data_IF_117337678013
#
_entry.id   IF_117337678013
#
_cell.length_a   1.000
_cell.length_b   1.000
_cell.length_c   1.000
_cell.angle_alpha   90.00
_cell.angle_beta   90.00
_cell.angle_gamma   90.00
#
_symmetry.space_group_name_H-M   'P 1'
#
loop_
_entity.id
_entity.type
_entity.pdbx_description
1 polymer ?
#
# COMPACT_ATOMS: atom_id res chain seq x y z
N UNK A 1 16.92 -35.38 58.18
CA UNK A 1 16.07 -34.62 57.15
C UNK A 1 16.58 -33.34 55.95
N UNK A 2 16.50 -33.75 54.56
CA UNK A 2 16.77 -32.89 53.69
C UNK A 2 16.38 -31.62 53.94
N UNK A 3 17.27 -30.63 53.98
CA UNK A 3 17.03 -29.06 54.20
C UNK A 3 16.03 -28.71 53.20
N UNK A 4 14.87 -27.98 53.43
CA UNK A 4 14.14 -27.27 52.71
C UNK A 4 15.05 -26.39 51.98
N UNK A 5 14.85 -26.27 50.16
CA UNK A 5 15.90 -25.47 49.59
C UNK A 5 15.38 -23.86 50.15
N UNK A 6 16.48 -23.01 50.42
CA UNK A 6 16.12 -21.78 50.91
C UNK A 6 15.28 -20.72 49.49
N UNK A 7 14.10 -20.45 49.94
CA UNK A 7 13.36 -19.78 48.83
C UNK A 7 14.25 -18.64 47.95
N UNK A 8 14.95 -18.00 48.61
CA UNK A 8 15.75 -17.09 47.66
C UNK A 8 16.73 -17.84 46.52
N UNK A 9 17.26 -19.05 47.27
CA UNK A 9 17.65 -19.51 45.96
C UNK A 9 16.57 -20.50 45.29
N UNK A 10 15.53 -20.88 44.89
CA UNK A 10 14.42 -20.69 43.85
C UNK A 10 14.44 -19.97 43.42
N UNK A 11 14.34 -18.56 43.77
CA UNK A 11 13.63 -17.47 43.39
C UNK A 11 14.95 -16.88 42.41
N UNK A 12 16.03 -16.97 42.79
CA UNK A 12 17.52 -16.57 42.08
C UNK A 12 17.50 -17.44 40.69
N UNK A 13 17.40 -19.01 40.87
CA UNK A 13 17.40 -20.07 39.86
C UNK A 13 16.44 -20.06 38.83
N UNK A 14 14.82 -19.47 39.26
CA UNK A 14 13.69 -18.84 38.27
C UNK A 14 14.31 -17.78 37.74
N UNK A 15 14.80 -16.26 38.20
CA UNK A 15 15.50 -15.47 37.76
C UNK A 15 16.42 -15.84 35.94
N UNK A 16 17.28 -16.80 36.78
CA UNK A 16 18.32 -16.86 36.05
C UNK A 16 17.85 -17.60 34.97
N UNK A 17 16.49 -18.62 35.26
CA UNK A 17 16.29 -19.55 34.22
C UNK A 17 15.47 -18.73 33.11
N UNK A 18 14.79 -18.05 33.15
CA UNK A 18 14.34 -16.35 32.50
C UNK A 18 14.91 -15.85 31.87
N UNK A 19 15.53 -15.22 32.73
CA UNK A 19 16.57 -14.67 31.92
C UNK A 19 17.59 -15.52 30.49
N UNK A 20 18.49 -16.56 30.83
CA UNK A 20 18.79 -17.15 29.85
C UNK A 20 17.86 -17.72 28.75
N UNK A 21 16.53 -18.03 29.06
CA UNK A 21 15.20 -18.24 28.17
C UNK A 21 15.34 -16.94 27.04
N UNK A 22 15.19 -15.96 27.81
CA UNK A 22 15.04 -14.90 27.03
C UNK A 22 16.00 -14.62 26.11
N UNK A 23 17.23 -14.84 26.60
CA UNK A 23 19.07 -14.47 25.96
C UNK A 23 18.72 -15.52 24.76
N UNK A 24 18.57 -16.99 24.98
CA UNK A 24 18.05 -17.83 23.73
C UNK A 24 17.27 -17.58 22.81
N UNK A 25 16.05 -17.25 22.75
CA UNK A 25 15.44 -16.74 22.15
C UNK A 25 15.42 -15.50 21.08
N UNK A 26 15.97 -14.39 22.21
CA UNK A 26 16.80 -13.23 21.26
C UNK A 26 17.63 -13.91 20.06
N UNK A 27 18.46 -14.47 20.50
CA UNK A 27 19.87 -14.88 19.87
C UNK A 27 19.08 -15.81 18.14
N UNK A 28 18.22 -16.71 18.76
CA UNK A 28 17.83 -17.90 18.24
C UNK A 28 16.56 -17.27 17.10
N UNK A 29 15.74 -15.62 17.30
CA UNK A 29 14.99 -14.83 16.55
C UNK A 29 16.08 -13.94 15.93
N UNK A 30 17.00 -13.37 16.18
CA UNK A 30 18.09 -12.62 15.22
C UNK A 30 18.66 -13.60 14.58
N UNK A 31 19.36 -14.91 14.83
CA UNK A 31 19.75 -15.90 13.52
C UNK A 31 18.94 -16.16 12.94
N UNK A 32 17.27 -16.72 13.24
CA UNK A 32 16.38 -16.42 12.09
C UNK A 32 16.38 -15.61 11.13
N UNK A 33 15.81 -14.44 11.69
CA UNK A 33 15.63 -13.35 11.20
C UNK A 33 16.71 -12.86 9.75
N UNK A 34 18.24 -13.47 10.78
CA UNK A 34 19.31 -13.24 9.80
C UNK A 34 19.51 -14.34 8.31
N UNK A 35 19.53 -15.52 8.84
CA UNK A 35 19.45 -16.84 8.27
C UNK A 35 18.25 -17.46 7.51
N UNK A 36 17.07 -16.72 7.78
CA UNK A 36 16.05 -17.21 6.80
C UNK A 36 15.57 -16.00 6.62
N UNK A 37 15.84 -16.08 4.92
CA UNK A 37 15.21 -14.88 3.86
C UNK A 37 13.97 -14.87 3.80
N UNK A 38 13.06 -14.72 4.90
CA UNK A 38 11.58 -14.43 5.16
C UNK A 38 11.13 -13.26 3.95
N UNK A 39 12.17 -12.55 3.69
CA UNK A 39 11.81 -11.15 2.85
C UNK A 39 11.42 -11.85 1.43
N UNK A 40 11.64 -13.16 0.87
CA UNK A 40 11.59 -13.73 0.09
C UNK A 40 9.96 -13.88 -0.06
N UNK A 41 9.31 -14.33 0.98
CA UNK A 41 7.91 -14.88 1.02
C UNK A 41 7.00 -13.39 1.74
N UNK A 42 7.93 -12.12 1.77
CA UNK A 42 7.03 -11.38 2.18
C UNK A 42 6.56 -11.13 0.44
N UNK A 43 5.06 -10.14 1.05
CA UNK A 43 4.86 -9.25 0.04
C UNK A 43 5.52 -7.96 -0.51
N UNK A 44 6.11 -8.20 -1.77
CA UNK A 44 6.94 -7.16 -1.99
C UNK A 44 6.18 -5.56 -1.86
N UNK A 45 4.85 -5.43 -2.04
CA UNK A 45 4.75 -3.97 -1.10
C UNK A 45 4.64 -3.73 -0.04
N UNK A 46 4.91 -4.85 0.85
CA UNK A 46 4.71 -4.47 2.44
C UNK A 46 6.97 -4.50 2.87
N UNK A 47 7.30 -4.96 1.67
CA UNK A 47 9.04 -4.73 2.00
C UNK A 47 9.13 -3.02 2.62
N UNK A 48 8.33 -2.44 1.79
CA UNK A 48 8.77 -0.69 1.91
C UNK A 48 9.03 -0.23 3.63
N UNK A 49 7.55 -1.13 4.06
CA UNK A 49 7.01 -0.88 5.22
C UNK A 49 7.91 -0.96 6.36
N UNK A 50 8.42 -2.61 5.97
CA UNK A 50 9.41 -3.47 7.17
C UNK A 50 10.79 -2.85 7.16
N UNK A 51 11.51 -2.86 5.56
CA UNK A 51 12.72 -2.69 5.30
C UNK A 51 13.37 -1.22 5.00
N UNK A 52 12.17 -0.84 4.03
CA UNK A 52 12.61 0.97 3.18
C UNK A 52 13.59 0.86 2.92
N UNK A 53 14.07 -0.35 2.63
CA UNK A 53 15.66 -0.22 2.05
C UNK A 53 15.70 -0.21 0.09
N UNK A 54 16.61 0.46 -0.31
CA UNK A 54 16.66 0.43 -1.67
C UNK A 54 17.36 -1.19 -2.58
N UNK A 55 16.66 -1.43 -3.11
CA UNK A 55 16.37 -2.98 -3.85
C UNK A 55 17.28 -2.86 -5.55
N UNK A 56 17.64 -1.67 -5.84
CA UNK A 56 18.53 -1.80 -7.32
C UNK A 56 17.23 -0.97 -8.31
N UNK A 57 16.40 -0.92 -7.70
CA UNK A 57 15.01 -0.32 -8.43
C UNK A 57 15.41 1.19 -8.90
N UNK A 58 15.28 1.42 -9.95
CA UNK A 58 14.99 2.84 -10.84
C UNK A 58 13.95 3.61 -10.80
N UNK A 59 12.72 2.87 -10.63
CA UNK A 59 11.32 2.95 -10.98
C UNK A 59 10.69 2.38 -9.84
N UNK A 60 9.88 3.27 -8.95
CA UNK A 60 8.59 3.39 -8.35
C UNK A 60 7.65 3.09 -8.21
N UNK A 61 6.94 2.70 -8.46
CA UNK A 61 5.22 2.36 -8.49
C UNK A 61 4.78 2.46 -6.98
N UNK A 62 3.82 3.56 -6.81
CA UNK A 62 3.46 4.23 -5.85
C UNK A 62 2.41 4.29 -5.78
N UNK A 63 1.10 4.35 -4.57
CA UNK A 63 -0.28 4.55 -4.69
C UNK A 63 -1.22 3.81 -3.90
N UNK A 64 -2.46 4.34 -4.20
CA UNK A 64 -3.57 3.33 -3.32
C UNK A 64 -3.88 1.54 -4.37
N UNK A 65 -4.40 1.18 -3.93
CA UNK A 65 -5.35 -0.30 -4.82
C UNK A 65 -5.47 -0.30 -5.80
N UNK A 66 -5.31 0.66 -6.28
CA UNK A 66 -5.63 0.48 -8.07
C UNK A 66 -4.50 0.11 -8.95
N UNK A 67 -2.90 0.46 -8.19
CA UNK A 67 -1.64 -0.27 -8.45
C UNK A 67 -1.61 -1.14 -7.96
N UNK A 68 -2.04 -1.79 -6.96
CA UNK A 68 -1.97 -3.36 -6.19
C UNK A 68 -1.64 -4.39 -6.63
N UNK A 69 -2.20 -4.62 -8.58
CA UNK A 69 -2.59 -5.68 -8.76
C UNK A 69 -3.70 -6.67 -8.70
N UNK A 70 -4.70 -6.36 -7.43
CA UNK A 70 -5.40 -7.37 -7.43
C UNK A 70 -6.04 -8.38 -7.91
N UNK A 71 -6.08 -8.14 -9.56
CA UNK A 71 -6.81 -8.78 -10.31
C UNK A 71 -6.32 -9.40 -11.72
N UNK A 72 -4.83 -9.86 -11.30
CA UNK A 72 -4.33 -10.59 -12.52
C UNK A 72 -4.06 -11.71 -11.74
N UNK A 73 -3.99 -12.76 -13.11
CA UNK A 73 -3.96 -14.30 -12.98
C UNK A 73 -2.36 -14.39 -12.30
N UNK A 74 -1.59 -14.14 -12.30
CA UNK A 74 0.21 -14.39 -12.08
C UNK A 74 0.80 -13.30 -11.86
N UNK A 75 1.98 -13.44 -11.40
CA UNK A 75 3.05 -11.97 -11.13
C UNK A 75 3.53 -11.34 -12.20
N UNK A 76 3.58 -11.89 -13.16
CA UNK A 76 4.37 -11.34 -14.62
C UNK A 76 3.34 -10.99 -15.40
N UNK A 77 2.02 -10.77 -14.92
CA UNK A 77 1.17 -10.27 -15.19
C UNK A 77 0.74 -8.83 -14.12
N UNK A 78 1.49 -8.33 -13.75
CA UNK A 78 1.15 -7.30 -12.96
C UNK A 78 1.75 -6.00 -13.52
N UNK A 79 1.41 -4.89 -13.34
CA UNK A 79 1.96 -3.53 -13.82
C UNK A 79 3.38 -3.56 -13.61
N UNK A 80 3.71 -4.19 -12.31
CA UNK A 80 5.59 -3.78 -11.98
C UNK A 80 6.13 -5.12 -12.90
N UNK A 81 5.50 -5.67 -13.26
CA UNK A 81 6.85 -7.43 -14.17
C UNK A 81 6.64 -6.87 -15.59
N UNK A 82 5.69 -6.50 -15.81
CA UNK A 82 5.26 -5.93 -17.37
C UNK A 82 6.51 -4.79 -17.41
N UNK A 83 6.27 -3.50 -16.48
CA UNK A 83 6.89 -2.42 -17.14
C UNK A 83 8.67 -3.23 -16.28
N UNK A 84 9.34 -3.65 -15.42
CA UNK A 84 10.30 -3.90 -15.40
C UNK A 84 10.99 -4.82 -16.47
N UNK A 85 10.35 -5.79 -16.68
CA UNK A 85 10.34 -6.33 -18.88
C UNK A 85 10.58 -5.48 -19.62
N UNK A 86 9.59 -3.99 -19.89
CA UNK A 86 9.51 -2.79 -21.32
C UNK A 86 10.75 -2.75 -20.89
N UNK A 87 11.47 -1.92 -20.09
CA UNK A 87 12.11 -1.23 -19.62
C UNK A 87 13.51 -1.63 -19.38
N UNK A 88 13.39 -3.27 -19.04
CA UNK A 88 14.69 -3.61 -19.12
C UNK A 88 15.62 -2.90 -17.56
N UNK A 89 15.06 -3.05 -16.69
CA UNK A 89 14.81 -2.17 -15.54
C UNK A 89 14.22 -2.74 -14.25
N UNK A 90 14.76 -3.17 -12.74
CA UNK A 90 13.95 -3.38 -11.67
C UNK A 90 13.01 -2.49 -11.21
N UNK A 91 11.41 -2.52 -11.63
CA UNK A 91 10.78 -1.47 -10.36
C UNK A 91 10.14 -2.22 -9.16
N UNK A 92 9.86 -1.29 -8.53
CA UNK A 92 9.81 -1.17 -7.11
C UNK A 92 8.19 -1.25 -7.38
N UNK A 93 7.61 -2.66 -6.52
CA UNK A 93 5.67 -2.37 -6.15
C UNK A 93 5.98 -1.66 -5.33
N UNK A 94 5.64 -0.37 -4.70
CA UNK A 94 5.26 -0.26 -3.67
C UNK A 94 3.82 0.67 -3.35
N UNK A 95 3.11 -0.30 -4.35
CA UNK A 95 1.42 0.17 -3.96
C UNK A 95 0.81 -0.26 -2.62
N UNK A 96 -0.12 0.39 -1.85
CA UNK A 96 -0.10 0.05 -0.69
C UNK A 96 -1.79 0.18 -0.65
N UNK A 97 -2.88 -0.91 -0.33
CA UNK A 97 -4.05 -1.48 -0.33
C UNK A 97 -4.53 0.05 0.78
N UNK A 98 -5.44 0.78 -0.09
CA UNK A 98 -6.33 1.56 0.87
C UNK A 98 -5.56 3.05 1.30
N UNK A 99 -4.72 2.82 0.81
CA UNK A 99 -3.97 4.14 1.49
C UNK A 99 -4.43 5.82 0.79
N UNK A 100 -3.82 6.54 2.25
CA UNK A 100 -3.96 7.97 2.16
C UNK A 100 -2.98 8.68 2.04
N UNK A 101 -3.69 10.09 2.13
CA UNK A 101 -2.23 10.90 1.80
C UNK A 101 -1.26 11.06 2.48
N UNK A 102 -1.66 10.62 4.14
CA UNK A 102 -0.59 10.64 4.91
C UNK A 102 0.56 9.62 4.87
N UNK A 103 -0.08 8.78 4.57
CA UNK A 103 0.85 7.18 3.66
C UNK A 103 1.64 7.56 2.60
N UNK A 104 0.62 8.15 1.21
CA UNK A 104 1.71 8.19 0.62
C UNK A 104 2.90 9.56 0.91
N UNK A 105 2.77 10.50 1.62
CA UNK A 105 3.87 11.44 2.09
C UNK A 105 4.40 10.67 2.76
N UNK A 106 4.19 9.81 3.91
CA UNK A 106 5.13 8.42 4.35
C UNK A 106 5.89 7.72 4.00
N UNK A 107 5.40 7.12 2.60
CA UNK A 107 6.18 6.64 2.00
C UNK A 107 7.02 6.99 1.29
N UNK A 108 6.90 8.47 0.43
CA UNK A 108 7.55 9.66 0.15
C UNK A 108 9.03 9.68 1.09
N UNK A 109 9.01 10.02 2.38
CA UNK A 109 10.14 10.17 2.86
C UNK A 109 11.13 8.64 3.04
N UNK A 110 10.27 7.72 2.93
CA UNK A 110 11.25 6.31 3.31
C UNK A 110 11.99 6.24 1.73
N UNK A 111 11.39 6.69 0.76
CA UNK A 111 12.25 6.42 -0.90
C UNK A 111 12.95 7.83 -1.13
N UNK A 112 12.58 8.89 -0.67
CA UNK A 112 13.65 10.08 -0.58
C UNK A 112 14.87 9.76 0.14
N UNK A 113 14.63 8.77 1.45
CA UNK A 113 16.30 8.43 2.26
C UNK A 113 16.89 7.52 1.43
N UNK A 114 16.03 6.30 0.48
CA UNK A 114 16.75 5.46 0.50
C UNK A 114 17.19 5.23 -1.15
N UNK A 115 16.16 5.84 -1.72
CA UNK A 115 16.73 6.17 -3.66
C UNK A 115 17.76 6.58 -4.10
N UNK A 116 18.10 6.53 -4.80
CA UNK A 116 19.43 7.68 -5.52
C UNK A 116 18.83 8.64 -6.25
N UNK A 117 19.42 9.96 -6.68
CA UNK A 117 18.47 10.69 -7.23
C UNK A 117 18.72 10.42 -8.99
N UNK A 118 17.45 10.75 -9.34
CA UNK A 118 17.53 10.01 -10.71
C UNK A 118 16.52 8.97 -10.90
N UNK A 119 16.06 8.67 -9.83
CA UNK A 119 15.11 8.04 -9.56
C UNK A 119 14.01 8.22 -10.16
N UNK A 120 12.80 8.24 -10.78
CA UNK A 120 11.56 7.95 -10.89
C UNK A 120 10.29 7.16 -9.98
N UNK A 121 9.92 8.07 -9.39
CA UNK A 121 8.22 7.81 -8.96
C UNK A 121 6.82 8.21 -9.40
N UNK A 122 6.19 6.43 -10.18
CA UNK A 122 5.06 6.75 -10.31
C UNK A 122 3.93 6.66 -9.18
N UNK A 123 3.24 7.95 -8.90
CA UNK A 123 2.57 7.94 -7.91
C UNK A 123 0.91 7.75 -8.79
N UNK A 124 -0.01 6.64 -8.27
CA UNK A 124 -1.35 6.70 -8.90
C UNK A 124 -2.10 7.79 -8.51
N UNK A 125 -3.20 8.22 -8.59
CA UNK A 125 -4.09 9.18 -8.55
C UNK A 125 -5.84 8.70 -8.85
N UNK A 126 -6.36 8.06 -8.50
CA UNK A 126 -7.73 8.26 -8.86
C UNK A 126 -8.52 9.84 -8.45
N UNK A 127 -9.31 10.32 -9.17
CA UNK A 127 -10.07 11.21 -8.90
C UNK A 127 -10.87 11.30 -7.66
N UNK A 128 -11.24 9.51 -7.72
CA UNK A 128 -12.49 9.73 -6.19
C UNK A 128 -12.01 9.74 -4.88
N UNK A 129 -10.20 10.00 -4.52
CA UNK A 129 -9.25 10.34 -4.01
C UNK A 129 -9.82 12.13 -3.59
N UNK A 130 -10.43 12.84 -4.44
CA UNK A 130 -9.95 14.42 -4.02
C UNK A 130 -11.87 14.16 -3.54
N UNK A 131 -12.83 13.26 -4.13
CA UNK A 131 -14.29 13.40 -3.65
C UNK A 131 -14.16 13.69 -2.31
N UNK A 132 -15.33 13.98 -1.15
CA UNK A 132 -15.83 13.44 -0.17
C UNK A 132 -16.00 12.21 0.28
N UNK A 133 -16.02 11.70 1.70
CA UNK A 133 -16.86 10.49 1.65
C UNK A 133 -17.64 10.30 3.19
N UNK A 134 -18.70 9.73 2.95
CA UNK A 134 -19.61 9.54 4.34
C UNK A 134 -18.93 8.73 5.41
N UNK A 135 -17.58 8.14 4.97
CA UNK A 135 -16.70 7.71 5.88
C UNK A 135 -15.90 8.62 6.47
N UNK A 136 -15.67 8.49 8.07
CA UNK A 136 -14.90 10.03 8.33
C UNK A 136 -13.14 9.37 8.14
N UNK A 137 -12.45 10.60 7.90
CA UNK A 137 -11.25 10.58 7.26
C UNK A 137 -10.45 10.72 8.41
N UNK A 138 -10.04 9.12 8.98
CA UNK A 138 -8.70 9.16 9.70
C UNK A 138 -7.37 10.02 10.06
N UNK A 139 -7.39 10.82 11.09
CA UNK A 139 -7.23 11.88 11.41
C UNK A 139 -5.55 11.86 10.69
N UNK A 140 -4.95 13.13 10.17
CA UNK A 140 -3.83 12.87 9.59
C UNK A 140 -2.70 12.65 10.79
N UNK A 141 -2.02 12.09 10.95
CA UNK A 141 -1.06 11.90 12.31
C UNK A 141 -1.19 10.68 12.92
N UNK A 142 -2.17 9.92 12.75
CA UNK A 142 -2.36 8.47 13.43
C UNK A 142 -2.34 7.73 12.23
N UNK A 143 -0.86 6.94 12.02
CA UNK A 143 -0.79 5.93 11.49
C UNK A 143 -1.80 4.95 11.36
N UNK A 144 -2.76 4.41 10.18
CA UNK A 144 -3.90 3.57 10.35
C UNK A 144 -3.67 2.38 9.27
N UNK A 145 -4.15 0.77 9.64
CA UNK A 145 -3.81 -0.05 9.13
C UNK A 145 -2.45 -0.57 8.67
N UNK A 146 -1.96 0.00 7.62
CA UNK A 146 -0.93 -0.97 6.87
C UNK A 146 0.53 -0.64 7.68
N UNK A 147 0.56 0.80 8.42
CA UNK A 147 2.03 1.18 8.85
C UNK A 147 2.09 1.12 10.76
N UNK A 148 0.47 0.49 11.22
CA UNK A 148 0.33 0.98 12.29
C UNK A 148 0.88 -0.17 13.54
N UNK A 149 1.84 -1.50 12.59
CA UNK A 149 2.07 -2.60 13.00
C UNK A 149 3.85 -2.50 13.91
N UNK A 150 4.49 -0.96 13.24
CA UNK A 150 5.88 -0.59 13.66
C UNK A 150 5.42 0.27 14.74
N UNK A 151 4.98 1.51 15.19
CA UNK A 151 4.68 2.48 15.66
C UNK A 151 3.44 1.86 16.70
N UNK A 152 3.02 1.02 17.15
CA UNK A 152 2.17 0.88 18.69
C UNK A 152 3.59 0.38 19.76
N UNK A 153 4.54 0.82 19.22
CA UNK A 153 5.89 0.73 20.31
C UNK A 153 5.65 2.09 21.18
N UNK A 154 4.70 2.69 21.33
CA UNK A 154 5.13 4.10 22.39
C UNK A 154 3.81 4.63 22.91
N UNK A 155 2.47 4.84 22.36
CA UNK A 155 1.14 5.62 23.28
C UNK A 155 0.22 4.29 23.28
N UNK A 156 -0.69 4.04 24.26
CA UNK A 156 -1.81 4.62 24.56
C UNK A 156 -1.81 3.88 26.33
N UNK A 157 -2.49 5.33 26.51
CA UNK A 157 -2.59 5.31 28.40
C UNK A 157 -4.29 5.35 28.52
N UNK A 158 -5.19 4.41 28.33
CA UNK A 158 -6.27 4.51 28.64
C UNK A 158 -6.21 3.75 30.05
N UNK A 159 -6.52 4.25 31.35
CA UNK A 159 -6.57 3.36 32.76
C UNK A 159 -7.82 2.49 33.37
N UNK A 160 -8.32 1.55 32.88
CA UNK A 160 -9.04 0.51 33.60
C UNK A 160 -8.50 -1.02 34.39
N UNK A 161 -9.45 -0.95 35.70
CA UNK A 161 -9.10 -2.44 35.96
C UNK A 161 -8.29 -3.65 35.36
N UNK A 162 -8.63 -3.63 33.99
CA UNK A 162 -8.56 -4.42 32.85
C UNK A 162 -6.96 -4.49 32.72
N UNK A 163 -6.92 -3.35 32.61
CA UNK A 163 -5.50 -2.93 32.05
C UNK A 163 -4.04 -3.01 33.19
N UNK A 164 -4.68 -2.98 34.20
CA UNK A 164 -3.65 -3.59 35.49
C UNK A 164 -3.19 -5.29 34.90
N UNK A 165 -4.25 -5.72 34.72
CA UNK A 165 -4.11 -6.99 34.07
C UNK A 165 -3.29 -7.27 33.13
N UNK A 166 -3.54 -6.37 32.13
CA UNK A 166 -2.25 -5.61 30.62
C UNK A 166 -1.45 -5.39 31.10
N UNK A 167 -0.90 -4.40 32.22
CA UNK A 167 0.07 -3.48 32.17
C UNK A 167 0.73 -4.72 32.93
N UNK A 168 0.55 -5.61 33.62
CA UNK A 168 1.40 -6.83 34.41
C UNK A 168 1.65 -7.77 33.78
N UNK A 169 0.49 -8.36 32.30
CA UNK A 169 0.94 -8.57 31.24
C UNK A 169 1.95 -7.85 30.33
N UNK A 170 2.04 -6.76 30.87
CA UNK A 170 2.88 -6.02 29.52
C UNK A 170 4.38 -5.53 30.10
N UNK A 171 4.39 -5.33 31.79
CA UNK A 171 5.61 -5.62 32.06
C UNK A 171 6.67 -6.52 32.20
N UNK A 172 5.59 -7.82 32.28
CA UNK A 172 5.83 -9.26 32.11
C UNK A 172 6.33 -9.00 30.43
N UNK A 173 5.19 -8.60 29.63
CA UNK A 173 4.84 -8.92 28.20
C UNK A 173 5.85 -7.98 27.30
N UNK A 174 6.33 -6.74 27.49
CA UNK A 174 7.35 -6.02 27.13
C UNK A 174 8.71 -6.41 27.23
N UNK A 175 9.09 -6.54 28.67
CA UNK A 175 10.41 -7.07 28.78
C UNK A 175 10.86 -8.36 28.28
N UNK A 176 9.31 -9.02 27.96
CA UNK A 176 9.67 -10.57 27.33
C UNK A 176 9.33 -9.84 25.65
N UNK A 177 10.21 -10.06 25.15
CA UNK A 177 10.73 -9.46 23.56
C UNK A 177 10.22 -10.92 22.69
N UNK A 178 10.10 -11.85 22.90
CA UNK A 178 9.08 -12.83 22.72
C UNK A 178 7.75 -12.39 22.25
N UNK A 179 7.21 -11.69 22.60
CA UNK A 179 5.81 -11.40 21.59
C UNK A 179 6.32 -10.32 20.32
N UNK A 180 7.43 -9.90 20.10
CA UNK A 180 7.16 -8.81 19.15
C UNK A 180 8.20 -9.81 17.99
N UNK A 181 8.67 -11.07 18.50
CA UNK A 181 9.37 -12.02 18.09
C UNK A 181 8.50 -12.83 17.53
N UNK A 182 7.15 -13.57 18.64
CA UNK A 182 5.99 -14.10 17.96
C UNK A 182 5.23 -13.90 17.00
N UNK A 183 5.24 -12.43 17.28
CA UNK A 183 4.46 -11.79 16.22
C UNK A 183 4.55 -12.00 14.74
N UNK A 184 5.65 -11.72 14.78
CA UNK A 184 6.79 -11.63 13.55
C UNK A 184 7.24 -12.90 13.10
N UNK A 185 7.09 -13.78 14.09
CA UNK A 185 8.22 -15.26 13.41
C UNK A 185 7.13 -15.94 13.10
N UNK A 186 5.66 -15.83 13.82
CA UNK A 186 3.88 -16.19 13.32
C UNK A 186 4.06 -15.94 11.95
N UNK A 187 4.06 -14.19 11.61
CA UNK A 187 4.13 -13.58 10.41
C UNK A 187 4.46 -14.03 9.17
N UNK A 188 6.01 -14.59 10.13
CA UNK A 188 7.32 -14.56 8.97
C UNK A 188 6.68 -16.49 8.96
N UNK A 189 6.60 -17.61 9.40
CA UNK A 189 5.85 -18.93 9.37
C UNK A 189 4.91 -18.85 8.78
N UNK A 190 3.88 -18.01 9.02
CA UNK A 190 2.57 -17.61 7.97
C UNK A 190 3.00 -17.47 6.60
N UNK A 191 4.06 -16.59 6.56
CA UNK A 191 4.31 -16.24 4.98
C UNK A 191 4.82 -17.20 4.29
N UNK A 192 5.88 -18.03 5.23
CA UNK A 192 6.51 -19.81 4.73
C UNK A 192 5.63 -20.29 4.26
N UNK A 193 4.64 -21.01 5.48
CA UNK A 193 3.49 -21.60 5.29
C UNK A 193 2.50 -21.75 4.23
N UNK A 194 2.17 -20.47 4.52
CA UNK A 194 1.24 -19.81 2.77
C UNK A 194 1.94 -19.24 2.36
N UNK A 195 2.31 -20.07 0.84
CA UNK A 195 2.54 -19.56 -0.35
C UNK A 195 1.73 -18.35 -0.23
N UNK A 196 2.75 -17.25 -0.51
CA UNK A 196 1.93 -15.75 -0.62
C UNK A 196 1.10 -15.77 -1.30
N UNK A 197 -0.62 -15.63 -0.84
CA UNK A 197 -1.63 -15.58 -1.70
C UNK A 197 -1.74 -14.67 -2.53
N UNK A 198 -0.96 -13.98 -2.77
CA UNK A 198 -0.55 -12.90 -4.32
C UNK A 198 -1.87 -13.10 -5.00
N UNK A 199 -2.41 -13.98 -5.69
CA UNK A 199 -2.95 -14.70 -6.66
C UNK A 199 -3.89 -15.36 -5.68
N UNK A 200 -4.79 -15.12 -4.87
CA UNK A 200 -5.71 -15.61 -4.05
C UNK A 200 -6.71 -16.71 -5.14
N UNK A 201 -6.22 -17.98 -5.20
CA UNK A 201 -6.86 -18.91 -6.21
C UNK A 201 -8.35 -19.19 -6.05
N UNK A 202 -8.73 -17.83 -6.66
CA UNK A 202 -10.48 -17.89 -6.35
C UNK A 202 -10.93 -17.09 -7.62
N UNK A 203 -12.09 -16.73 -6.98
CA UNK A 203 -12.86 -15.66 -7.86
C UNK A 203 -13.11 -13.87 -8.08
N UNK A 204 -11.47 -13.98 -8.20
CA UNK A 204 -10.61 -13.07 -8.72
C UNK A 204 -10.03 -12.27 -10.03
N UNK A 205 -9.57 -13.44 -10.17
CA UNK A 205 -8.48 -13.88 -11.48
C UNK A 205 -9.35 -13.72 -12.37
N UNK A 206 -8.53 -12.42 -13.53
CA UNK A 206 -8.93 -12.38 -14.89
C UNK A 206 -10.71 -11.93 -15.28
N UNK A 207 -10.84 -11.05 -13.87
CA UNK A 207 -12.47 -10.41 -14.18
C UNK A 207 -12.45 -9.47 -15.11
N UNK A 208 -13.09 -9.72 -16.63
CA UNK A 208 -13.58 -8.64 -17.12
C UNK A 208 -14.82 -8.88 -16.73
N UNK A 209 -15.57 -7.45 -16.03
CA UNK A 209 -16.84 -7.23 -15.70
C UNK A 209 -17.85 -7.62 -17.03
N UNK A 210 -18.29 -9.29 -16.95
CA UNK A 210 -18.95 -9.62 -17.96
C UNK A 210 -20.45 -9.39 -17.59
N UNK A 211 -20.83 -8.46 -18.82
CA UNK A 211 -22.06 -8.31 -18.44
C UNK A 211 -23.56 -8.87 -18.01
N UNK A 212 -23.62 -10.56 -17.86
CA UNK A 212 -24.51 -11.00 -17.60
C UNK A 212 -24.38 -12.03 -16.60
N UNK A 213 -23.53 -12.14 -15.71
CA UNK A 213 -23.34 -12.60 -14.50
C UNK A 213 -23.38 -11.77 -13.28
N UNK A 214 -22.68 -10.96 -13.14
CA UNK A 214 -21.64 -9.97 -12.02
C UNK A 214 -22.52 -9.29 -10.80
N UNK A 215 -23.40 -10.23 -9.65
CA UNK A 215 -24.33 -9.75 -8.36
C UNK A 215 -22.37 -8.73 -7.47
N UNK A 216 -21.29 -9.36 -7.93
CA UNK A 216 -19.89 -8.66 -7.36
C UNK A 216 -19.81 -7.62 -8.29
N UNK A 217 -20.30 -6.85 -9.70
CA UNK A 217 -19.67 -5.77 -9.37
C UNK A 217 -20.79 -4.85 -9.00
N UNK A 218 -22.03 -5.56 -9.40
CA UNK A 218 -23.17 -4.31 -8.46
C UNK A 218 -22.65 -4.29 -7.15
N UNK A 219 -22.59 -4.93 -6.43
CA UNK A 219 -22.22 -5.47 -5.12
C UNK A 219 -21.14 -3.92 -4.28
N UNK A 220 -20.33 -4.23 -5.89
CA UNK A 220 -19.07 -3.30 -5.77
C UNK A 220 -19.39 -1.97 -5.90
N UNK A 221 -20.33 -1.24 -7.15
CA UNK A 221 -21.06 -0.31 -7.10
C UNK A 221 -21.94 0.48 -6.44
N UNK A 222 -22.61 -0.24 -5.55
CA UNK A 222 -23.47 -0.16 -4.29
C UNK A 222 -22.54 0.39 -3.12
N UNK A 223 -21.81 -0.38 -3.25
CA UNK A 223 -20.66 0.20 -1.85
C UNK A 223 -19.95 1.92 -2.30
N UNK A 224 -19.16 1.87 -3.71
CA UNK A 224 -18.75 2.75 -4.23
C UNK A 224 -20.03 4.07 -4.18
N UNK A 225 -21.40 3.74 -4.47
CA UNK A 225 -22.15 4.90 -4.79
C UNK A 225 -22.50 5.29 -3.32
N UNK A 226 -22.56 4.24 -2.36
CA UNK A 226 -22.90 4.50 -0.89
C UNK A 226 -22.07 5.13 -0.36
N UNK A 227 -20.78 5.50 -0.83
CA UNK A 227 -19.79 6.48 0.36
C UNK A 227 -19.02 7.46 -0.79
N UNK A 228 -19.39 7.52 -1.67
CA UNK A 228 -19.08 8.93 -2.83
C UNK A 228 -20.03 10.00 -2.37
N UNK A 229 -19.46 11.35 -1.79
CA UNK A 229 -20.50 12.64 -1.62
C UNK A 229 -20.13 13.26 -2.48
N UNK A 230 -21.18 13.67 -3.73
CA UNK A 230 -21.28 14.48 -4.62
C UNK A 230 -21.76 15.74 -3.97
N UNK A 231 -20.59 17.08 -4.04
CA UNK A 231 -20.38 18.35 -3.81
C UNK A 231 -20.23 19.30 -4.72
N UNK A 232 -20.12 20.41 -4.55
CA UNK A 232 -20.01 21.47 -5.47
C UNK A 232 -18.05 21.80 -5.33
N UNK A 233 -17.71 21.19 -4.29
CA UNK A 233 -16.14 21.23 -3.68
C UNK A 233 -15.09 19.91 -3.91
N UNK A 234 -13.98 20.10 -3.72
CA UNK A 234 -13.24 18.86 -3.70
C UNK A 234 -12.32 18.88 -2.64
N UNK A 235 -11.28 18.02 -2.19
CA UNK A 235 -10.38 18.03 -0.82
C UNK A 235 -9.32 18.69 -1.32
N UNK A 236 -8.31 19.42 -0.84
CA UNK A 236 -6.87 19.63 -1.01
C UNK A 236 -5.86 18.61 -1.90
N UNK A 237 -5.27 19.27 -2.61
CA UNK A 237 -4.04 18.72 -3.27
C UNK A 237 -3.08 18.74 -2.49
N UNK A 238 -2.76 19.24 -1.41
CA UNK A 238 -1.45 20.21 -0.98
C UNK A 238 -0.61 19.20 -0.84
N UNK A 239 -0.79 17.70 -0.42
CA UNK A 239 -0.44 16.41 -0.34
C UNK A 239 0.68 16.12 -1.49
N UNK A 240 -0.02 16.60 -2.67
CA UNK A 240 1.12 16.55 -3.91
C UNK A 240 1.87 17.01 -4.18
N UNK A 241 1.59 18.31 -3.40
CA UNK A 241 3.24 19.28 -3.93
C UNK A 241 4.03 19.14 -2.78
N UNK A 242 3.64 18.46 -1.54
CA UNK A 242 4.95 17.80 -0.15
C UNK A 242 5.49 17.05 -0.91
N UNK A 243 4.14 16.29 -1.66
CA UNK A 243 5.28 14.72 -1.85
C UNK A 243 6.23 15.25 -3.07
N UNK A 244 6.03 15.96 -3.99
CA UNK A 244 6.58 16.31 -5.57
C UNK A 244 8.04 17.46 -4.18
N UNK A 245 8.15 18.20 -3.73
CA UNK A 245 8.61 19.16 -2.50
C UNK A 245 10.08 17.79 -2.18
N UNK A 246 9.06 16.92 -1.25
CA UNK A 246 10.09 15.76 -1.12
C UNK A 246 11.04 15.43 -1.58
N UNK A 247 10.73 15.11 -3.03
CA UNK A 247 11.31 13.85 -4.33
C UNK A 247 11.95 15.06 -4.74
N UNK A 248 11.93 16.28 -5.04
CA UNK A 248 12.38 17.24 -5.56
C UNK A 248 14.03 17.52 -5.01
N UNK A 249 13.90 17.66 -3.90
CA UNK A 249 15.24 17.72 -2.79
C UNK A 249 16.30 16.48 -2.79
N UNK A 250 15.51 15.56 -3.16
CA UNK A 250 16.67 14.27 -3.35
C UNK A 250 17.22 14.21 -4.95
N UNK A 251 16.39 14.90 -5.76
CA UNK A 251 16.81 14.70 -7.31
C UNK A 251 15.91 13.92 -8.01
N UNK A 252 14.64 13.30 -7.13
CA UNK A 252 14.05 12.23 -7.39
C UNK A 252 12.87 12.84 -8.34
N UNK A 253 12.53 12.16 -9.52
CA UNK A 253 11.33 12.63 -10.23
C UNK A 253 9.43 12.21 -9.94
N UNK A 254 9.42 12.67 -8.85
CA UNK A 254 7.70 12.52 -9.41
C UNK A 254 6.95 12.88 -10.90
N UNK A 255 6.33 11.58 -10.77
CA UNK A 255 5.08 11.69 -12.20
C UNK A 255 3.87 10.85 -11.32
N UNK A 256 2.64 12.14 -11.52
CA UNK A 256 1.65 11.39 -11.24
C UNK A 256 0.94 10.94 -12.68
N UNK A 257 0.65 9.75 -11.63
CA UNK A 257 -0.26 8.55 -13.00
C UNK A 257 -1.88 8.72 -12.55
N UNK A 258 -2.58 9.32 -13.36
CA UNK A 258 -4.34 9.97 -13.22
C UNK A 258 -4.81 8.45 -13.82
N UNK A 259 -5.21 7.53 -12.93
CA UNK A 259 -5.87 6.49 -12.86
C UNK A 259 -7.48 6.49 -13.54
N UNK A 260 -7.90 5.34 -14.74
CA UNK A 260 -8.80 5.41 -15.12
C UNK A 260 -9.86 5.07 -14.79
N UNK A 261 -11.20 5.33 -15.01
CA UNK A 261 -12.75 5.35 -14.40
C UNK A 261 -13.78 4.65 -15.31
N UNK A 262 -14.31 3.58 -14.71
CA UNK A 262 -14.85 2.42 -15.22
C UNK A 262 -16.25 3.33 -15.98
N UNK A 263 -16.73 4.53 -16.60
CA UNK A 263 -17.78 5.10 -16.38
C UNK A 263 -18.71 4.30 -17.27
N UNK A 264 -18.64 3.17 -18.50
CA UNK A 264 -19.46 2.31 -18.86
C UNK A 264 -20.28 1.67 -17.66
N UNK A 265 -19.49 1.01 -16.75
CA UNK A 265 -20.03 -0.10 -15.39
C UNK A 265 -20.87 1.63 -14.48
N UNK A 266 -20.15 2.60 -14.37
CA UNK A 266 -20.90 3.46 -13.68
C UNK A 266 -22.44 3.79 -14.68
N UNK A 267 -22.39 4.00 -16.41
CA UNK A 267 -24.18 4.05 -16.25
C UNK A 267 -24.59 2.68 -16.51
N UNK A 268 -24.02 1.85 -16.55
CA UNK A 268 -25.05 0.45 -16.22
C UNK A 268 -25.99 0.42 -15.19
N UNK A 269 -25.29 0.63 -13.92
CA UNK A 269 -25.56 0.33 -12.43
C UNK A 269 -26.38 1.26 -11.73
N UNK A 270 -26.03 2.44 -12.37
CA UNK A 270 -26.87 3.89 -11.91
C UNK A 270 -27.95 3.87 -12.33
N UNK A 271 -29.02 4.75 -11.48
CA UNK A 271 -30.15 5.13 -12.50
C UNK A 271 -29.59 6.06 -13.68
N UNK A 272 -30.26 6.90 -14.22
CA UNK A 272 -29.83 7.27 -15.64
C UNK A 272 -29.19 8.52 -14.95
N UNK A 273 -30.38 9.33 -14.13
CA UNK A 273 -29.89 11.15 -13.52
C UNK A 273 -28.89 11.30 -12.71
N UNK A 274 -28.77 9.57 -11.95
CA UNK A 274 -27.13 9.58 -10.48
C UNK A 274 -26.21 9.18 -11.60
N UNK A 275 -25.92 8.46 -12.68
CA UNK A 275 -25.02 8.10 -13.71
C UNK A 275 -24.33 9.59 -14.16
N UNK A 276 -25.26 10.51 -15.12
CA UNK A 276 -24.81 11.43 -15.15
C UNK A 276 -24.48 12.62 -14.70
N UNK A 277 -24.92 12.74 -13.09
CA UNK A 277 -24.61 13.48 -11.78
C UNK A 277 -23.42 13.03 -11.42
N UNK A 278 -23.08 11.81 -11.66
CA UNK A 278 -21.73 10.90 -10.90
C UNK A 278 -20.72 11.15 -11.79
N UNK A 279 -20.41 11.03 -12.70
CA UNK A 279 -19.77 11.25 -14.24
C UNK A 279 -19.54 12.79 -14.14
N UNK A 280 -20.59 13.57 -14.15
CA UNK A 280 -20.27 15.37 -13.98
C UNK A 280 -19.23 14.97 -12.94
N UNK A 281 -19.56 14.72 -11.64
CA UNK A 281 -18.78 15.34 -10.17
C UNK A 281 -17.35 14.60 -10.76
N UNK A 282 -17.19 13.36 -11.26
CA UNK A 282 -15.66 12.82 -11.46
C UNK A 282 -14.79 13.25 -12.72
N UNK A 283 -15.61 13.74 -13.61
CA UNK A 283 -14.90 14.49 -14.89
C UNK A 283 -14.69 16.26 -14.25
N UNK A 284 -15.38 17.04 -13.64
CA UNK A 284 -14.74 18.19 -12.68
C UNK A 284 -13.50 17.53 -11.85
N UNK A 285 -13.60 16.79 -11.05
CA UNK A 285 -12.54 16.08 -10.63
C UNK A 285 -11.27 15.98 -10.91
N UNK A 286 -11.51 15.25 -11.98
CA UNK A 286 -10.48 15.02 -12.86
C UNK A 286 -9.67 16.58 -13.36
N UNK A 287 -10.16 17.19 -14.23
CA UNK A 287 -9.95 18.77 -14.38
C UNK A 287 -9.25 19.59 -13.60
N UNK A 288 -9.91 19.40 -12.46
CA UNK A 288 -9.53 20.30 -11.24
C UNK A 288 -7.80 19.55 -11.13
N UNK A 289 -8.04 18.46 -10.67
CA UNK A 289 -6.49 17.40 -10.61
C UNK A 289 -5.63 18.07 -11.72
N UNK A 290 -5.84 18.34 -13.10
CA UNK A 290 -5.25 18.17 -14.38
C UNK A 290 -4.69 20.22 -14.18
N UNK A 291 -5.26 20.79 -13.88
CA UNK A 291 -5.53 22.17 -13.55
C UNK A 291 -4.81 22.12 -12.61
N UNK A 292 -4.60 21.69 -11.26
CA UNK A 292 -3.57 21.70 -10.36
C UNK A 292 -2.27 21.09 -11.22
N UNK A 293 -1.81 20.60 -11.10
CA UNK A 293 -0.54 19.82 -11.68
C UNK A 293 -0.10 20.68 -12.91
N UNK A 294 -0.71 21.48 -13.54
CA UNK A 294 -0.03 22.18 -14.80
C UNK A 294 0.11 23.44 -14.08
N UNK A 295 -0.63 23.49 -13.22
CA UNK A 295 -0.70 25.14 -12.53
C UNK A 295 0.60 25.03 -11.35
N UNK A 296 1.01 23.89 -10.97
CA UNK A 296 2.15 23.52 -10.55
C UNK A 296 3.59 23.20 -11.04
N UNK A 297 3.17 23.14 -12.17
CA UNK A 297 4.32 22.25 -13.01
C UNK A 297 5.19 21.20 -12.86
N UNK A 298 3.85 20.16 -12.33
CA UNK A 298 4.01 18.99 -11.69
C UNK A 298 3.79 17.78 -12.73
N UNK A 299 4.72 16.92 -13.50
CA UNK A 299 4.60 16.16 -14.70
C UNK A 299 3.43 15.07 -14.04
N UNK A 300 2.37 14.65 -15.25
CA UNK A 300 1.70 13.70 -14.81
C UNK A 300 1.51 12.47 -16.61
N UNK A 301 0.52 11.51 -16.00
CA UNK A 301 0.41 10.87 -17.39
C UNK A 301 -1.08 10.75 -17.62
N UNK A 302 -2.45 10.83 -17.95
CA UNK A 302 -3.81 11.00 -17.78
C UNK A 302 -3.85 10.01 -18.47
N UNK A 303 -4.13 9.43 -17.64
CA UNK A 303 -4.55 7.89 -18.25
C UNK A 303 -6.45 7.63 -18.24
N UNK A 304 -6.93 8.66 -17.44
CA UNK A 304 -8.53 8.83 -17.21
C UNK A 304 -9.48 8.22 -18.08
N UNK A 305 -9.04 8.17 -19.68
CA UNK A 305 -10.35 8.09 -20.36
C UNK A 305 -9.30 6.85 -21.21
N UNK A 306 -8.16 6.40 -21.11
CA UNK A 306 -6.92 5.49 -21.96
C UNK A 306 -7.47 3.83 -22.13
N UNK A 307 -8.12 3.71 -20.96
CA UNK A 307 -8.50 2.23 -21.07
C UNK A 307 -10.13 1.70 -21.44
N UNK A 308 -10.32 0.53 -21.79
CA UNK A 308 -11.65 0.51 -22.37
C UNK A 308 -12.43 -0.20 -21.20
N UNK A 309 -13.89 -0.54 -21.50
CA UNK A 309 -14.92 -0.99 -20.28
C UNK A 309 -14.31 -2.51 -20.13
N UNK A 310 -13.39 -3.02 -21.19
CA UNK A 310 -12.88 -4.54 -20.92
C UNK A 310 -11.91 -4.71 -20.03
N UNK A 311 -11.37 -3.72 -19.45
CA UNK A 311 -10.05 -3.65 -18.96
C UNK A 311 -10.37 -3.77 -17.50
N UNK A 312 -11.43 -3.36 -17.10
CA UNK A 312 -11.39 -3.07 -15.71
C UNK A 312 -12.14 -4.69 -15.00
N UNK A 313 -11.93 -4.73 -13.36
CA UNK A 313 -12.71 -5.49 -12.55
C UNK A 313 -13.72 -4.69 -11.96
N UNK A 314 -13.62 -3.55 -11.40
CA UNK A 314 -14.65 -2.68 -10.65
C UNK A 314 -14.76 -1.01 -11.24
N UNK A 315 -15.28 -0.49 -10.24
CA UNK A 315 -15.35 0.67 -11.01
C UNK A 315 -13.59 1.72 -11.18
N UNK A 316 -12.68 1.27 -10.49
CA UNK A 316 -11.59 1.92 -10.46
C UNK A 316 -10.36 1.29 -10.47
N UNK A 317 -10.78 -0.36 -10.15
CA UNK A 317 -9.45 -1.25 -10.74
C UNK A 317 -9.32 -1.95 -11.64
N UNK A 318 -8.47 -2.28 -12.47
CA UNK A 318 -8.15 -2.74 -13.56
C UNK A 318 -8.02 -4.04 -13.49
N UNK A 319 -8.34 -5.08 -14.66
CA UNK A 319 -7.40 -6.55 -14.48
C UNK A 319 -6.49 -6.86 -15.17
N UNK A 320 -5.94 -7.65 -15.97
CA UNK A 320 -4.83 -7.67 -16.60
C UNK A 320 -4.83 -6.79 -17.56
N UNK A 321 -5.98 -7.16 -18.74
CA UNK A 321 -5.83 -6.25 -19.63
C UNK A 321 -5.13 -4.57 -19.68
N UNK A 322 -6.02 -3.92 -18.17
CA UNK A 322 -5.85 -2.66 -18.13
C UNK A 322 -4.32 -2.35 -17.46
N UNK A 323 -4.00 -3.31 -16.74
CA UNK A 323 -2.78 -3.62 -16.36
C UNK A 323 -1.69 -3.43 -17.28
N UNK A 324 -1.87 -4.29 -18.68
CA UNK A 324 -1.05 -4.14 -19.57
C UNK A 324 -1.28 -2.91 -20.18
N UNK A 325 -2.25 -2.11 -20.70
CA UNK A 325 -2.02 -0.90 -21.09
C UNK A 325 -1.65 0.24 -20.13
N UNK A 326 -2.04 0.48 -19.02
CA UNK A 326 -1.05 1.20 -18.27
C UNK A 326 0.62 1.08 -17.98
N UNK A 327 1.25 -0.07 -17.73
CA UNK A 327 2.70 -0.04 -18.16
C UNK A 327 3.11 -0.21 -19.62
N UNK A 328 2.37 -0.51 -20.44
CA UNK A 328 2.32 0.48 -21.67
C UNK A 328 2.40 1.44 -22.17
N UNK A 329 1.60 2.55 -21.37
CA UNK A 329 2.02 4.08 -21.37
C UNK A 329 2.96 4.19 -20.72
N UNK A 330 3.36 3.85 -19.22
CA UNK A 330 4.38 4.25 -18.27
C UNK A 330 5.75 3.70 -19.57
N UNK A 331 5.94 2.92 -20.02
CA UNK A 331 6.69 2.59 -21.00
C UNK A 331 6.99 3.84 -22.03
N UNK A 332 5.64 4.13 -22.52
CA UNK A 332 6.07 5.36 -23.76
C UNK A 332 6.25 6.40 -22.88
N UNK A 333 6.18 6.88 -21.99
CA UNK A 333 6.99 7.64 -21.18
C UNK A 333 8.31 7.95 -20.70
N UNK A 334 8.38 6.34 -19.79
CA UNK A 334 9.89 6.38 -19.96
C UNK A 334 10.86 6.38 -21.12
N UNK A 335 10.41 5.81 -22.16
CA UNK A 335 11.03 5.44 -23.66
C UNK A 335 11.64 7.10 -24.07
N UNK A 336 10.38 8.02 -24.11
CA UNK A 336 10.39 9.68 -24.50
C UNK A 336 11.04 10.15 -24.08
N UNK A 337 11.16 10.07 -22.52
CA UNK A 337 12.28 10.76 -21.24
C UNK A 337 13.94 10.50 -21.35
N UNK A 338 13.95 9.10 -22.11
CA UNK A 338 15.04 8.42 -21.97
C UNK A 338 15.93 9.18 -22.80
N UNK A 339 15.45 9.80 -24.07
CA UNK A 339 15.93 9.96 -25.38
C UNK A 339 15.98 11.49 -24.95
N UNK A 340 15.53 11.88 -24.12
CA UNK A 340 15.51 13.62 -24.39
C UNK A 340 17.01 13.93 -23.34
N UNK A 341 17.24 12.71 -22.46
CA UNK A 341 18.52 12.91 -21.39
C UNK A 341 19.78 12.56 -22.07
N UNK A 342 19.95 12.37 -23.79
CA UNK A 342 21.04 11.86 -24.21
C UNK A 342 21.30 12.61 -25.16
N UNK A 343 20.41 14.07 -25.18
CA UNK A 343 21.08 14.93 -25.92
C UNK A 343 21.53 16.52 -25.64
#
# INVERSE_FOLDING_TARGET
MPKSPNLLTILWKACLAILLTCVVLKVSGELFYRHVSWQKYMDPRKKMIWDGKYDGSKYVIMGDSEFCSYYVNSPEKTIWAILETAVNQKVYPGALDACKPPDLLTQGDIIASSWPSGSTIFVNIVPTRFAYSKLPEPEAGNYDYAFRRIKLQKRDQRFNLKCLKNVLNYYIGETSFFFRNETALKSSVDAIHKQPVFFNKGIHCNRAWATELDEFALKRYEKFENNVVMTKGHKSFDWISKLNEIMSIKGIKLVVVITPLNKPLINKFAKVKSADSILHYFNYLHDATINYLVSNNIEYIDLYSAVDENSFADMIHTNERGEELIAKSLTKWINKNAINNTN
#
